data_IF_452893140054
#
_entry.id   IF_452893140054
#
_cell.length_a   1.000
_cell.length_b   1.000
_cell.length_c   1.000
_cell.angle_alpha   90.00
_cell.angle_beta   90.00
_cell.angle_gamma   90.00
#
_symmetry.space_group_name_H-M   'P 1'
#
loop_
_entity.id
_entity.type
_entity.pdbx_description
1 polymer ?
#
# COMPACT_ATOMS: atom_id res chain seq x y z
N UNK A 1 54.78 -1.65 -32.23
CA UNK A 1 53.45 -2.68 -32.05
C UNK A 1 53.24 -3.55 -30.67
N UNK A 2 52.74 -2.79 -29.77
CA UNK A 2 52.68 -2.94 -28.15
C UNK A 2 51.50 -2.01 -27.48
N UNK A 3 50.63 -3.25 -27.02
CA UNK A 3 49.82 -2.52 -26.40
C UNK A 3 49.80 -2.58 -24.77
N UNK A 4 49.34 -1.47 -24.13
CA UNK A 4 49.40 -1.68 -23.34
C UNK A 4 47.39 -2.33 -22.49
N UNK A 5 47.97 -2.85 -21.73
CA UNK A 5 47.37 -3.98 -20.17
C UNK A 5 46.16 -3.23 -19.34
N UNK A 6 44.86 -3.18 -19.71
CA UNK A 6 43.92 -2.25 -18.97
C UNK A 6 43.60 -3.51 -17.92
N UNK A 7 43.65 -3.66 -16.43
CA UNK A 7 43.60 -3.90 -15.51
C UNK A 7 42.16 -3.20 -14.81
N UNK A 8 41.41 -3.50 -14.68
CA UNK A 8 39.88 -3.42 -14.37
C UNK A 8 40.20 -3.99 -12.56
N UNK A 9 39.97 -3.79 -12.10
CA UNK A 9 39.95 -3.43 -10.34
C UNK A 9 38.44 -3.50 -10.20
N UNK A 10 37.72 -4.47 -10.19
CA UNK A 10 36.32 -5.31 -9.73
C UNK A 10 36.34 -5.04 -7.90
N UNK A 11 35.49 -3.68 -7.89
CA UNK A 11 35.05 -3.56 -6.36
C UNK A 11 34.07 -4.90 -5.98
N UNK A 12 34.53 -5.99 -5.51
CA UNK A 12 33.54 -6.59 -4.81
C UNK A 12 33.33 -5.94 -3.21
N UNK A 13 32.12 -5.22 -3.57
CA UNK A 13 31.65 -5.19 -1.65
C UNK A 13 30.58 -5.94 -1.67
N UNK A 14 30.96 -7.24 -1.31
CA UNK A 14 30.02 -7.95 -0.14
C UNK A 14 30.25 -7.20 0.89
N UNK A 15 28.85 -7.04 1.45
CA UNK A 15 28.62 -6.48 2.17
C UNK A 15 27.19 -7.49 2.31
N UNK A 16 27.87 -8.00 3.70
CA UNK A 16 26.90 -9.14 5.08
C UNK A 16 26.00 -8.26 5.48
N UNK A 17 24.80 -7.84 4.54
CA UNK A 17 23.60 -7.20 5.21
C UNK A 17 22.89 -8.34 5.88
N UNK A 18 23.45 -8.81 7.57
CA UNK A 18 22.02 -9.25 8.52
C UNK A 18 22.17 -8.48 9.65
N UNK A 19 21.05 -7.95 9.71
CA UNK A 19 20.06 -7.38 10.49
C UNK A 19 18.75 -6.75 9.80
N UNK A 20 17.96 -6.97 9.26
CA UNK A 20 17.35 -6.44 8.64
C UNK A 20 15.94 -6.35 9.68
N UNK A 21 16.14 -5.68 10.41
CA UNK A 21 14.62 -5.08 10.68
C UNK A 21 14.07 -3.89 10.01
N UNK A 22 13.44 -4.41 8.78
CA UNK A 22 13.52 -3.69 7.67
C UNK A 22 11.98 -3.07 7.63
N UNK A 23 11.16 -2.74 8.55
CA UNK A 23 9.87 -2.57 8.54
C UNK A 23 9.04 -0.95 8.27
N UNK A 24 10.05 -0.46 9.08
CA UNK A 24 9.77 1.10 8.93
C UNK A 24 9.95 2.13 7.82
N UNK A 25 11.34 1.69 7.45
CA UNK A 25 11.86 2.45 6.35
C UNK A 25 11.30 1.71 4.69
N UNK A 26 11.40 0.65 4.81
CA UNK A 26 10.16 0.07 3.68
C UNK A 26 8.85 0.40 3.27
N UNK A 27 8.13 0.71 4.83
CA UNK A 27 6.72 1.29 4.49
C UNK A 27 6.88 2.89 4.06
N UNK A 28 7.99 3.60 4.26
CA UNK A 28 7.83 5.21 4.00
C UNK A 28 8.43 5.22 2.61
N UNK A 29 9.16 4.93 1.71
CA UNK A 29 9.83 4.19 0.58
C UNK A 29 8.33 4.06 -0.49
N UNK A 30 7.49 3.03 -0.02
CA UNK A 30 6.45 2.59 0.10
C UNK A 30 5.36 3.74 -0.24
N UNK A 31 5.40 4.65 0.79
CA UNK A 31 4.60 5.70 0.62
C UNK A 31 4.56 6.80 -0.20
N UNK A 32 5.94 7.21 -0.24
CA UNK A 32 6.54 8.35 -1.06
C UNK A 32 6.00 7.63 -2.79
N UNK A 33 6.46 6.45 -2.80
CA UNK A 33 6.49 6.15 -4.08
C UNK A 33 5.04 6.11 -4.96
N UNK A 34 4.44 5.97 -3.67
CA UNK A 34 2.55 5.84 -4.09
C UNK A 34 2.15 7.08 -3.79
N UNK A 35 2.10 7.88 -3.13
CA UNK A 35 1.80 9.88 -3.50
C UNK A 35 2.59 10.20 -4.70
N UNK A 36 3.39 9.91 -5.04
CA UNK A 36 4.30 10.11 -6.28
C UNK A 36 3.30 9.86 -7.92
N UNK A 37 2.60 8.97 -7.56
CA UNK A 37 1.81 8.05 -8.61
C UNK A 37 0.98 9.57 -9.35
N UNK A 38 1.15 9.10 -10.54
CA UNK A 38 0.44 10.32 -11.46
C UNK A 38 -0.98 10.61 -11.40
N UNK A 39 -0.96 8.86 -11.30
CA UNK A 39 -2.87 8.72 -11.43
C UNK A 39 -3.82 9.49 -10.24
N UNK A 40 -2.65 8.73 -8.88
CA UNK A 40 -3.39 9.37 -7.81
C UNK A 40 -3.34 10.77 -7.46
N UNK A 41 -1.98 11.60 -7.94
CA UNK A 41 -1.69 12.86 -7.74
C UNK A 41 -2.72 13.75 -8.70
N UNK A 42 -3.15 12.72 -9.60
CA UNK A 42 -3.74 13.67 -10.98
C UNK A 42 -5.63 14.02 -10.42
N UNK A 43 -5.91 12.91 -9.75
CA UNK A 43 -7.58 12.51 -9.28
C UNK A 43 -7.44 13.28 -7.51
N UNK A 44 -5.75 14.54 -7.09
CA UNK A 44 -6.41 14.83 -6.14
C UNK A 44 -6.21 14.29 -4.40
N UNK A 45 -5.81 12.54 -4.66
CA UNK A 45 -5.84 11.69 -3.77
C UNK A 45 -4.30 11.51 -3.42
N UNK A 46 -4.37 11.19 -2.13
CA UNK A 46 -3.11 10.68 -1.55
C UNK A 46 -3.25 9.45 -0.48
N UNK A 47 -2.06 8.83 0.09
CA UNK A 47 -2.30 7.86 1.25
C UNK A 47 -1.51 8.13 1.94
N UNK A 48 -2.33 7.66 3.37
CA UNK A 48 -1.97 8.50 4.67
C UNK A 48 -1.40 7.40 5.00
N UNK A 49 -1.60 6.00 4.98
CA UNK A 49 -0.91 4.29 5.36
C UNK A 49 -1.12 3.79 4.65
N UNK A 50 -0.09 2.23 4.71
CA UNK A 50 -0.16 1.04 3.81
C UNK A 50 -0.19 -0.04 4.74
N UNK A 51 -1.21 -0.83 4.35
CA UNK A 51 -0.55 -2.55 4.56
C UNK A 51 -0.14 -3.43 4.10
N UNK A 52 1.22 -3.89 4.47
CA UNK A 52 1.58 -5.16 4.19
C UNK A 52 0.75 -6.44 4.30
N UNK A 53 0.48 -7.22 3.59
CA UNK A 53 -0.42 -8.48 3.35
C UNK A 53 0.48 -9.78 3.77
N UNK A 54 -0.05 -10.50 4.30
CA UNK A 54 0.40 -11.95 3.92
C UNK A 54 0.45 -13.14 2.72
N UNK A 55 -0.60 -12.29 2.03
CA UNK A 55 -0.77 -12.80 0.60
C UNK A 55 -1.43 -11.85 -0.09
N UNK A 56 -1.46 -11.77 -1.60
CA UNK A 56 -1.91 -10.67 -2.33
C UNK A 56 -3.71 -10.82 -2.70
N UNK A 57 -4.33 -10.21 -3.47
CA UNK A 57 -5.55 -10.46 -3.92
C UNK A 57 -5.67 -11.55 -4.48
N UNK A 58 -4.83 -12.44 -5.01
CA UNK A 58 -4.79 -13.94 -5.57
C UNK A 58 -4.79 -15.10 -4.73
N UNK A 59 -4.48 -14.42 -3.54
CA UNK A 59 -3.71 -15.65 -2.93
C UNK A 59 -2.41 -15.80 -3.04
N UNK A 60 -1.50 -14.98 -3.51
CA UNK A 60 -0.37 -15.64 -3.70
C UNK A 60 0.59 -14.72 -2.27
N UNK A 61 1.63 -15.95 -1.71
CA UNK A 61 2.52 -15.38 -0.87
C UNK A 61 3.71 -14.61 -1.41
N UNK A 62 4.11 -13.38 -0.27
CA UNK A 62 5.60 -13.29 -0.59
C UNK A 62 6.48 -14.53 -0.61
N UNK A 63 7.33 -14.49 -2.17
CA UNK A 63 8.64 -15.22 -1.97
C UNK A 63 7.55 -16.84 -2.64
N UNK A 64 6.42 -16.81 -2.65
CA UNK A 64 5.17 -18.30 -3.43
C UNK A 64 5.79 -18.02 -5.16
N UNK A 65 5.38 -18.78 -5.27
CA UNK A 65 5.50 -19.58 -6.53
C UNK A 65 4.63 -18.19 -8.05
N UNK A 66 5.32 -17.32 -8.37
CA UNK A 66 4.89 -16.88 -8.95
C UNK A 66 4.81 -15.00 -8.57
N UNK A 67 5.51 -14.96 -7.45
CA UNK A 67 5.60 -14.04 -6.86
C UNK A 67 7.04 -13.50 -7.03
N UNK A 68 8.03 -12.65 -7.36
CA UNK A 68 9.16 -12.19 -7.28
C UNK A 68 9.86 -12.58 -6.00
N UNK A 69 10.81 -12.92 -5.32
CA UNK A 69 11.37 -13.09 -4.19
C UNK A 69 11.38 -11.32 -3.34
N UNK A 70 11.20 -11.41 -2.77
CA UNK A 70 11.31 -10.27 -1.68
C UNK A 70 10.46 -9.20 -2.35
N UNK A 71 8.90 -9.95 -3.24
CA UNK A 71 7.71 -9.09 -3.59
C UNK A 71 6.93 -9.18 -1.97
N UNK A 72 6.61 -7.25 -1.51
CA UNK A 72 6.03 -7.89 -0.28
C UNK A 72 4.40 -7.38 -0.68
N UNK A 73 3.36 -7.63 -1.41
CA UNK A 73 2.29 -7.21 -1.54
C UNK A 73 1.30 -6.02 -0.56
N UNK A 74 1.10 -5.26 -0.80
CA UNK A 74 0.52 -4.21 0.10
C UNK A 74 -0.72 -3.24 -0.16
N UNK A 75 -1.94 -3.16 0.32
CA UNK A 75 -2.81 -2.35 0.33
C UNK A 75 -3.14 -1.00 0.78
N UNK A 76 -3.28 0.14 0.53
CA UNK A 76 -3.64 1.74 1.13
C UNK A 76 -5.18 1.86 0.64
N UNK A 77 -5.56 2.52 1.03
CA UNK A 77 -6.30 3.83 0.91
C UNK A 77 -6.33 5.21 0.58
N UNK A 78 -6.98 5.45 -0.72
CA UNK A 78 -6.28 6.56 -1.31
C UNK A 78 -7.34 7.76 -0.96
N UNK A 79 -7.44 8.48 -0.30
CA UNK A 79 -8.08 9.84 0.38
C UNK A 79 -7.90 11.16 -0.29
N UNK A 80 -8.90 11.70 -0.37
CA UNK A 80 -8.71 13.33 -0.91
C UNK A 80 -8.27 14.43 -0.03
N UNK A 81 -7.83 15.69 -0.20
CA UNK A 81 -7.68 16.43 1.12
C UNK A 81 -8.27 16.56 2.26
N UNK A 82 -9.34 16.52 1.91
CA UNK A 82 -10.52 16.62 3.21
C UNK A 82 -10.45 14.85 3.63
N UNK A 83 -9.64 13.76 3.74
CA UNK A 83 -9.51 12.69 3.98
C UNK A 83 -10.66 11.83 3.86
N UNK A 84 -11.68 12.20 2.61
CA UNK A 84 -12.90 11.34 2.27
C UNK A 84 -11.93 9.94 1.10
N UNK A 85 -12.42 8.93 1.41
CA UNK A 85 -11.80 7.71 0.15
C UNK A 85 -12.24 8.21 -0.61
N UNK A 86 -11.35 8.20 -1.82
CA UNK A 86 -11.34 8.50 -3.02
C UNK A 86 -11.58 6.88 -4.01
N UNK A 87 -10.30 5.91 -2.96
CA UNK A 87 -10.31 4.27 -3.73
C UNK A 87 -9.25 3.67 -3.11
N UNK A 88 -9.00 2.83 -3.61
CA UNK A 88 -7.87 1.87 -3.28
C UNK A 88 -6.75 1.32 -4.00
N UNK A 89 -5.37 1.52 -3.26
CA UNK A 89 -4.09 1.16 -4.24
C UNK A 89 -3.48 -0.73 -3.63
N UNK A 90 -3.40 -1.28 -4.73
CA UNK A 90 -2.81 -2.24 -4.44
C UNK A 90 -1.67 -2.74 -5.23
N UNK A 91 -0.31 -2.90 -4.74
CA UNK A 91 0.75 -3.25 -5.20
C UNK A 91 1.98 -4.13 -4.56
N UNK A 92 2.99 -4.00 -5.40
CA UNK A 92 3.64 -5.08 -4.42
C UNK A 92 5.27 -4.13 -3.87
N UNK A 93 6.12 -3.90 -2.86
CA UNK A 93 7.25 -3.22 -2.10
C UNK A 93 8.00 -4.65 -2.74
N UNK A 94 8.99 -4.46 -3.74
CA UNK A 94 10.16 -5.35 -3.79
C UNK A 94 11.61 -4.82 -3.03
N UNK A 95 12.32 -5.37 -2.53
CA UNK A 95 13.18 -4.81 -1.59
C UNK A 95 14.60 -4.99 -2.53
N UNK A 96 15.10 -3.82 -2.39
CA UNK A 96 16.10 -2.77 -3.01
C UNK A 96 15.60 -2.80 -4.66
N UNK A 97 14.76 -3.30 -5.02
CA UNK A 97 14.06 -2.98 -6.18
C UNK A 97 13.19 -1.16 -6.70
N UNK A 98 11.64 -1.07 -5.75
CA UNK A 98 11.10 -0.62 -5.58
C UNK A 98 9.57 -0.59 -5.27
N UNK A 99 8.74 0.17 -5.74
CA UNK A 99 7.39 0.11 -5.38
C UNK A 99 6.57 -0.12 -6.45
N UNK A 100 6.10 -1.17 -7.24
CA UNK A 100 5.39 -1.37 -8.25
C UNK A 100 3.71 -1.34 -8.23
N UNK A 101 2.68 -0.32 -8.13
CA UNK A 101 1.44 -0.33 -8.13
C UNK A 101 1.15 -1.36 -9.20
N UNK A 102 0.13 -2.11 -8.72
CA UNK A 102 -0.83 -3.27 -10.09
C UNK A 102 -2.04 -2.46 -10.08
N UNK A 103 -2.85 -2.09 -9.03
CA UNK A 103 -3.75 -1.70 -9.10
C UNK A 103 -4.60 -0.74 -8.61
N UNK A 104 -4.81 0.11 -9.01
CA UNK A 104 -5.80 1.53 -8.50
C UNK A 104 -7.47 1.10 -8.79
N UNK A 105 -8.03 0.85 -7.23
CA UNK A 105 -9.31 0.83 -7.40
C UNK A 105 -10.42 2.34 -7.23
N UNK A 106 -10.67 2.47 -7.90
CA UNK A 106 -11.58 4.53 -8.01
C UNK A 106 -12.92 3.51 -7.14
N UNK A 107 -13.64 4.42 -6.13
CA UNK A 107 -14.89 4.14 -5.38
C UNK A 107 -15.80 4.69 -6.29
N UNK A 108 -16.84 3.98 -6.75
CA UNK A 108 -17.97 4.75 -8.12
C UNK A 108 -17.82 4.21 -9.31
N UNK A 109 -16.58 4.18 -10.09
CA UNK A 109 -16.09 3.27 -10.90
C UNK A 109 -16.19 1.93 -10.80
N UNK A 110 -17.28 1.30 -11.39
CA UNK A 110 -17.85 0.25 -11.76
C UNK A 110 -17.17 -1.10 -12.27
N UNK A 111 -15.91 -1.19 -11.51
CA UNK A 111 -15.01 -2.03 -11.95
C UNK A 111 -14.86 -3.24 -10.75
N UNK A 112 -15.35 -3.60 -9.90
CA UNK A 112 -15.88 -4.43 -8.82
C UNK A 112 -16.99 -5.25 -8.70
N UNK A 113 -17.69 -6.30 -9.59
CA UNK A 113 -19.25 -6.98 -9.40
C UNK A 113 -19.13 -7.22 -7.86
N UNK A 114 -19.50 -6.09 -6.94
CA UNK A 114 -20.31 -6.80 -5.34
C UNK A 114 -19.47 -5.93 -4.32
N UNK A 115 -18.47 -5.38 -4.50
CA UNK A 115 -18.08 -4.25 -3.53
C UNK A 115 -18.57 -3.06 -3.40
N UNK A 116 -19.39 -2.28 -4.48
CA UNK A 116 -20.05 -0.85 -4.33
C UNK A 116 -20.73 -0.67 -2.39
N UNK A 117 -21.42 -1.65 -2.04
CA UNK A 117 -22.18 -1.72 -0.59
C UNK A 117 -21.20 -1.27 0.17
N UNK A 118 -20.21 -2.32 0.39
CA UNK A 118 -18.79 -2.58 1.45
C UNK A 118 -18.09 -0.99 1.15
N UNK A 119 -18.14 -0.47 -0.32
CA UNK A 119 -17.21 0.49 -0.32
C UNK A 119 -17.93 1.72 0.63
N UNK A 120 -19.14 1.66 0.48
CA UNK A 120 -20.68 2.71 1.07
C UNK A 120 -20.29 2.81 2.39
N UNK A 121 -20.72 1.39 3.21
CA UNK A 121 -20.23 0.79 4.19
C UNK A 121 -19.48 1.94 5.15
N UNK A 122 -18.09 1.61 4.49
CA UNK A 122 -16.44 2.15 5.03
C UNK A 122 -16.44 3.75 4.95
N UNK A 123 -16.87 4.49 3.23
CA UNK A 123 -17.41 5.92 3.83
C UNK A 123 -18.19 6.63 4.47
N UNK A 124 -19.19 5.52 4.73
CA UNK A 124 -20.10 6.24 5.72
C UNK A 124 -19.77 5.93 7.16
N UNK A 125 -18.67 5.05 7.70
CA UNK A 125 -18.60 4.67 9.06
C UNK A 125 -17.14 5.89 9.06
N UNK A 126 -16.24 6.25 8.05
CA UNK A 126 -15.45 6.91 8.44
C UNK A 126 -15.83 8.51 8.79
N UNK A 127 -17.08 8.73 7.59
CA UNK A 127 -18.23 9.90 7.87
C UNK A 127 -18.65 10.08 9.28
N UNK A 128 -19.06 9.03 9.96
CA UNK A 128 -19.67 8.82 11.24
C UNK A 128 -18.39 9.53 12.01
N UNK A 129 -17.17 8.78 11.79
CA UNK A 129 -15.71 8.74 12.76
C UNK A 129 -15.65 10.28 13.51
N UNK A 130 -15.77 10.52 11.84
CA UNK A 130 -15.50 12.10 12.02
C UNK A 130 -15.97 12.99 12.48
N UNK A 131 -17.72 12.67 11.94
CA UNK A 131 -18.22 13.47 13.11
C UNK A 131 -18.32 13.57 14.80
N UNK A 132 -17.62 12.66 15.47
CA UNK A 132 -17.55 12.25 16.31
C UNK A 132 -16.88 13.38 16.97
N UNK A 133 -15.40 12.89 16.10
CA UNK A 133 -14.28 14.13 16.69
C UNK A 133 -14.37 15.46 16.50
N UNK A 134 -15.24 15.94 15.38
CA UNK A 134 -15.74 17.01 15.08
C UNK A 134 -16.59 17.84 17.02
N UNK A 135 -17.42 16.74 17.33
CA UNK A 135 -18.59 17.08 18.37
C UNK A 135 -17.89 16.92 20.13
N UNK A 136 -16.56 16.93 19.77
CA UNK A 136 -15.21 17.00 21.04
C UNK A 136 -15.08 15.46 21.40
N UNK A 137 -15.72 14.31 20.42
CA UNK A 137 -14.90 13.00 21.11
C UNK A 137 -13.54 12.85 20.62
N UNK A 138 -12.67 11.73 21.31
CA UNK A 138 -11.69 11.54 21.45
C UNK A 138 -10.60 11.80 19.94
N UNK A 139 -9.62 11.94 19.81
CA UNK A 139 -8.74 12.57 18.62
C UNK A 139 -8.22 11.03 18.15
N UNK A 140 -8.51 10.62 17.16
CA UNK A 140 -8.13 9.11 16.67
C UNK A 140 -6.74 8.49 17.00
N UNK A 141 -6.67 7.68 17.31
CA UNK A 141 -6.06 6.43 17.29
C UNK A 141 -5.62 5.88 15.95
N UNK A 142 -3.99 6.01 15.63
CA UNK A 142 -4.06 5.07 14.65
C UNK A 142 -4.72 3.62 14.73
N UNK A 143 -4.88 3.10 15.53
CA UNK A 143 -5.63 1.88 16.16
C UNK A 143 -7.11 2.05 15.71
N UNK A 144 -7.73 3.14 15.78
CA UNK A 144 -9.18 3.21 15.36
C UNK A 144 -9.36 3.30 14.06
N UNK A 145 -8.50 4.02 13.18
CA UNK A 145 -8.59 3.58 11.26
C UNK A 145 -8.05 2.38 11.36
N UNK A 146 -7.16 1.78 11.60
CA UNK A 146 -7.22 0.19 11.58
C UNK A 146 -8.19 -0.46 11.36
N UNK A 147 -8.86 -0.36 12.49
CA UNK A 147 -10.36 -1.34 13.29
C UNK A 147 -11.68 -0.62 12.27
N UNK A 148 -11.67 0.88 11.72
CA UNK A 148 -12.81 0.92 10.77
C UNK A 148 -12.29 0.52 9.59
N UNK A 149 -10.85 0.31 9.17
CA UNK A 149 -10.21 -0.42 8.39
C UNK A 149 -10.37 -2.30 8.52
N UNK A 150 -10.92 -2.54 9.16
CA UNK A 150 -11.12 -4.04 9.51
C UNK A 150 -12.23 -4.89 9.82
N UNK A 151 -13.26 -3.46 9.67
CA UNK A 151 -14.93 -4.29 8.81
C UNK A 151 -14.92 -5.30 8.02
N UNK A 152 -15.18 -6.77 8.75
CA UNK A 152 -15.52 -7.56 7.64
C UNK A 152 -16.22 -7.45 6.71
N UNK A 153 -15.83 -8.23 5.55
CA UNK A 153 -16.44 -8.34 4.66
C UNK A 153 -18.10 -8.99 5.59
N UNK A 154 -19.40 -8.59 5.22
CA UNK A 154 -20.26 -10.20 5.57
C UNK A 154 -19.99 -10.92 5.11
N UNK A 155 -19.30 -12.04 5.55
CA UNK A 155 -19.80 -13.39 5.03
C UNK A 155 -21.00 -13.62 4.62
N UNK A 156 -21.72 -13.64 3.84
CA UNK A 156 -22.39 -14.21 2.99
C UNK A 156 -22.97 -15.29 4.49
N UNK A 157 -24.04 -14.77 5.08
CA UNK A 157 -24.89 -16.28 5.98
C UNK A 157 -25.52 -16.67 4.79
N UNK A 158 -24.69 -18.13 4.18
CA UNK A 158 -25.88 -18.99 3.83
C UNK A 158 -26.33 -20.22 5.14
#
# INVERSE_FOLDING_TARGET
MRFPKWIGVVSICVLLGAATGCGSSEKKLTLEAINNNPEIVQRGGHVKSIRFLEQDEYGRRPGGRGTPPGAYPFVGDILDAEGNPLGEVHGHRVEGLGTAVRRIAWIGEEQDGGRREQWQQRRDAFRRMRGRVREGGPLLTPEDVNQAQAAPPLQEQQ
#
